data_IF_861851447447
#
_entry.id   IF_861851447447
#
_cell.length_a   1.000
_cell.length_b   1.000
_cell.length_c   1.000
_cell.angle_alpha   90.00
_cell.angle_beta   90.00
_cell.angle_gamma   90.00
#
_symmetry.space_group_name_H-M   'P 1'
#
loop_
_entity.id
_entity.type
_entity.pdbx_description
1 polymer ?
#
# COMPACT_ATOMS: atom_id res chain seq x y z
N UNK A 1 -22.08 -8.38 8.34
CA UNK A 1 -21.17 -8.00 7.49
C UNK A 1 -20.44 -6.92 6.70
N UNK A 2 -21.70 -6.62 6.04
CA UNK A 2 -21.02 -4.88 5.01
C UNK A 2 -21.02 -3.82 6.23
N UNK A 3 -21.24 -3.64 7.15
CA UNK A 3 -21.37 -2.35 8.20
C UNK A 3 -20.29 -2.46 8.61
N UNK A 4 -19.44 -3.50 9.10
CA UNK A 4 -18.30 -3.63 9.59
C UNK A 4 -17.08 -3.35 8.80
N UNK A 5 -17.20 -4.00 7.08
CA UNK A 5 -16.84 -3.84 6.31
C UNK A 5 -16.43 -2.28 6.12
N UNK A 6 -17.45 -1.61 6.09
CA UNK A 6 -17.25 -0.40 5.38
C UNK A 6 -16.92 0.66 6.47
N UNK A 7 -17.20 0.13 7.61
CA UNK A 7 -16.47 1.32 8.22
C UNK A 7 -14.98 1.17 8.40
N UNK A 8 -14.28 -0.29 8.32
CA UNK A 8 -12.80 -0.47 8.19
C UNK A 8 -12.45 0.50 6.90
N UNK A 9 -13.44 0.43 5.96
CA UNK A 9 -12.93 1.22 5.20
C UNK A 9 -12.88 2.26 5.05
N UNK A 10 -13.60 2.76 5.10
CA UNK A 10 -13.65 4.26 5.60
C UNK A 10 -12.12 4.72 6.52
N UNK A 11 -12.19 3.76 7.43
CA UNK A 11 -11.03 4.29 8.54
C UNK A 11 -9.67 4.08 7.44
N UNK A 12 -9.65 2.89 6.46
CA UNK A 12 -8.13 2.93 6.09
C UNK A 12 -7.98 3.89 5.01
N UNK A 13 -9.11 4.85 4.40
CA UNK A 13 -9.22 5.96 3.02
C UNK A 13 -9.29 7.12 4.25
N UNK A 14 -9.21 7.05 5.13
CA UNK A 14 -8.26 7.88 5.99
C UNK A 14 -6.98 7.98 6.70
N UNK A 15 -6.93 7.05 6.45
CA UNK A 15 -5.25 6.64 6.29
C UNK A 15 -4.87 6.91 5.66
N UNK A 16 -3.62 7.89 5.23
CA UNK A 16 -3.21 8.27 4.21
C UNK A 16 -2.01 6.81 3.37
N UNK A 17 -2.49 6.97 2.49
CA UNK A 17 -1.80 5.78 1.51
C UNK A 17 0.19 6.27 0.71
N UNK A 18 0.23 7.54 1.52
CA UNK A 18 1.17 8.22 1.13
C UNK A 18 2.31 8.64 2.60
N UNK A 19 3.22 8.23 2.81
CA UNK A 19 3.91 8.41 3.69
C UNK A 19 5.48 8.98 4.19
N UNK A 20 5.95 9.69 4.97
CA UNK A 20 7.30 10.12 4.72
C UNK A 20 8.02 8.58 5.41
N UNK A 21 9.18 8.52 4.97
CA UNK A 21 9.82 7.32 5.53
C UNK A 21 9.60 7.27 7.25
N UNK A 22 9.70 8.17 7.39
CA UNK A 22 9.93 8.03 9.28
C UNK A 22 8.20 8.02 10.11
N UNK A 23 7.47 8.36 9.02
CA UNK A 23 5.82 7.77 9.50
C UNK A 23 5.84 6.51 9.45
N UNK A 24 6.27 6.16 7.74
CA UNK A 24 5.73 4.59 7.80
C UNK A 24 6.68 4.07 9.00
N UNK A 25 7.71 4.23 9.36
CA UNK A 25 8.85 3.41 10.21
C UNK A 25 7.92 3.16 11.37
N UNK A 26 7.18 4.47 12.41
CA UNK A 26 6.76 4.75 13.32
C UNK A 26 5.22 3.78 12.92
N UNK A 27 4.77 3.79 11.74
CA UNK A 27 3.77 2.50 11.57
C UNK A 27 3.91 1.50 11.68
N UNK A 28 5.28 0.71 11.22
CA UNK A 28 5.58 -0.44 11.45
C UNK A 28 5.94 -0.68 12.87
N UNK A 29 6.25 0.35 13.60
CA UNK A 29 7.03 -0.29 14.72
C UNK A 29 5.35 -0.33 15.48
N UNK A 30 4.71 0.23 15.49
CA UNK A 30 3.31 0.37 16.58
C UNK A 30 2.51 -0.96 15.49
N UNK A 31 3.11 -1.52 14.58
CA UNK A 31 2.35 -2.72 14.10
C UNK A 31 2.93 -3.98 14.72
N UNK A 32 3.98 -3.98 15.19
CA UNK A 32 5.27 -4.74 15.50
C UNK A 32 4.93 -5.12 17.36
N UNK A 33 4.76 -3.63 17.32
CA UNK A 33 3.88 -3.59 19.11
C UNK A 33 2.71 -4.64 19.21
N UNK A 34 1.55 -4.53 18.28
CA UNK A 34 0.30 -5.07 18.61
C UNK A 34 0.60 -6.44 18.11
N UNK A 35 1.74 -6.89 16.95
CA UNK A 35 1.46 -8.46 16.11
C UNK A 35 2.23 -8.80 16.43
N UNK A 36 3.68 -8.52 17.02
CA UNK A 36 4.96 -9.37 16.96
C UNK A 36 5.64 -8.72 15.74
N UNK A 37 7.25 -8.66 15.99
CA UNK A 37 7.93 -8.54 14.68
C UNK A 37 8.34 -9.78 13.76
N UNK A 38 7.41 -10.86 14.16
CA UNK A 38 7.31 -12.06 12.88
C UNK A 38 6.46 -12.11 12.25
N UNK A 39 4.74 -11.43 12.66
CA UNK A 39 3.85 -11.07 11.80
C UNK A 39 3.85 -10.84 10.29
N UNK A 40 3.37 -11.30 9.74
CA UNK A 40 3.69 -11.17 8.28
C UNK A 40 2.73 -10.39 7.40
N UNK A 41 3.43 -9.58 6.60
CA UNK A 41 2.16 -8.55 5.94
C UNK A 41 2.79 -8.31 4.67
N UNK A 42 1.69 -7.54 3.83
CA UNK A 42 1.74 -6.81 2.30
C UNK A 42 2.31 -5.73 2.25
N UNK A 43 3.53 -5.65 1.39
CA UNK A 43 3.53 -3.89 1.87
C UNK A 43 4.34 -3.74 0.30
N UNK A 44 4.17 -2.62 0.15
CA UNK A 44 4.33 -2.34 -1.41
C UNK A 44 4.82 -0.55 -1.14
N UNK A 45 6.02 -0.66 -1.18
CA UNK A 45 6.86 0.86 -1.11
C UNK A 45 7.42 1.16 -2.47
N UNK A 46 7.15 2.30 -2.30
CA UNK A 46 7.01 3.21 -3.54
C UNK A 46 8.09 4.64 -3.07
N UNK A 47 9.41 4.47 -3.34
CA UNK A 47 10.44 6.25 -3.09
C UNK A 47 10.49 6.98 -4.13
N UNK A 48 11.46 8.33 -4.57
CA UNK A 48 11.42 8.99 -5.20
C UNK A 48 12.64 8.04 -6.38
N UNK A 49 13.10 6.86 -5.75
CA UNK A 49 14.13 6.61 -6.83
C UNK A 49 12.78 5.32 -7.80
N UNK A 50 12.19 5.43 -7.55
CA UNK A 50 11.07 4.10 -8.38
C UNK A 50 10.46 5.59 -9.31
N UNK A 51 10.62 6.74 -9.27
CA UNK A 51 9.91 7.77 -9.70
C UNK A 51 10.89 7.75 -11.33
N UNK A 52 10.47 7.17 -12.51
CA UNK A 52 11.43 7.19 -13.47
C UNK A 52 10.48 7.81 -14.81
N UNK A 53 11.25 8.17 -15.88
CA UNK A 53 10.51 8.77 -16.72
C UNK A 53 11.45 8.01 -18.32
N UNK A 54 10.85 7.20 -19.33
CA UNK A 54 11.60 6.43 -19.83
C UNK A 54 11.33 7.68 -21.25
N UNK A 55 12.79 8.15 -22.18
CA UNK A 55 12.26 8.84 -23.10
C UNK A 55 12.11 8.12 -24.27
N UNK A 56 11.78 8.27 -25.54
CA UNK A 56 11.79 7.95 -26.37
C UNK A 56 13.15 6.84 -27.59
N UNK A 57 14.36 7.63 -26.36
CA UNK A 57 15.60 6.99 -26.64
C UNK A 57 15.99 6.23 -25.95
N UNK A 58 15.19 5.85 -25.17
CA UNK A 58 15.59 4.50 -24.16
C UNK A 58 16.14 5.30 -23.05
N UNK A 59 16.56 6.38 -22.85
CA UNK A 59 17.21 6.92 -21.96
C UNK A 59 16.09 7.33 -20.49
N UNK A 60 16.55 7.10 -19.23
CA UNK A 60 16.06 6.84 -17.69
C UNK A 60 15.98 8.35 -16.78
N UNK A 61 14.93 9.00 -17.12
CA UNK A 61 15.45 10.12 -16.44
C UNK A 61 14.95 10.19 -14.76
N UNK A 62 15.19 11.03 -13.92
CA UNK A 62 14.84 10.92 -11.92
C UNK A 62 14.34 11.97 -11.47
N UNK A 63 13.37 12.48 -12.75
CA UNK A 63 12.46 14.19 -12.04
C UNK A 63 12.89 14.26 -10.55
N UNK A 64 12.35 13.07 -9.90
CA UNK A 64 12.50 13.35 -8.52
C UNK A 64 13.79 13.55 -7.23
N UNK A 65 14.77 13.05 -7.87
CA UNK A 65 16.34 13.26 -7.31
C UNK A 65 16.50 14.30 -6.57
N UNK A 66 16.34 15.61 -7.15
CA UNK A 66 16.73 16.87 -6.17
C UNK A 66 15.55 17.72 -6.19
N UNK A 67 14.16 17.28 -6.72
CA UNK A 67 12.82 17.74 -6.12
C UNK A 67 11.86 17.44 -5.12
N UNK A 68 12.41 17.93 -3.60
CA UNK A 68 11.00 17.40 -2.92
C UNK A 68 9.78 17.80 -3.31
N UNK A 69 9.95 19.02 -3.79
CA UNK A 69 8.35 19.74 -4.13
C UNK A 69 7.62 18.90 -4.94
N UNK A 70 8.22 18.17 -6.17
CA UNK A 70 7.57 17.49 -7.25
C UNK A 70 7.39 15.83 -6.60
N UNK A 71 8.52 15.53 -5.40
CA UNK A 71 7.62 14.09 -5.13
C UNK A 71 6.64 14.42 -4.25
N UNK A 72 6.92 15.43 -3.36
CA UNK A 72 5.31 15.28 -2.58
C UNK A 72 4.24 15.27 -3.46
N UNK A 73 4.13 16.12 -4.34
CA UNK A 73 2.94 16.21 -5.56
C UNK A 73 2.80 15.48 -6.09
N UNK A 74 3.83 14.41 -6.36
CA UNK A 74 3.39 13.07 -7.21
C UNK A 74 2.71 11.93 -6.28
N UNK A 75 3.31 11.70 -4.84
CA UNK A 75 3.00 10.80 -4.34
C UNK A 75 1.69 11.28 -3.25
N UNK A 76 1.63 12.53 -2.83
CA UNK A 76 -0.16 12.98 -2.77
C UNK A 76 -0.87 12.65 -4.19
N UNK A 77 -1.07 12.82 -5.10
CA UNK A 77 -1.83 12.38 -6.37
C UNK A 77 -2.03 10.91 -6.15
N UNK A 78 -1.03 9.79 -6.14
CA UNK A 78 -0.75 8.70 -6.17
C UNK A 78 -1.66 8.33 -4.62
N UNK A 79 -1.11 9.20 -3.57
CA UNK A 79 -2.16 8.64 -1.79
C UNK A 79 -3.66 8.89 -2.58
N UNK A 80 -4.02 10.03 -3.25
CA UNK A 80 -5.57 10.34 -3.20
C UNK A 80 -6.58 9.38 -4.34
N UNK A 81 -5.70 8.43 -4.88
CA UNK A 81 -6.37 7.12 -5.69
C UNK A 81 -7.04 6.11 -5.61
N UNK A 82 -8.34 6.08 -5.16
CA UNK A 82 -9.19 5.12 -4.68
C UNK A 82 -9.32 3.58 -5.16
N UNK A 83 -8.51 3.96 -6.82
CA UNK A 83 -8.56 2.77 -7.20
C UNK A 83 -7.79 2.20 -7.29
N UNK A 84 -6.32 2.63 -6.59
CA UNK A 84 -5.11 1.45 -6.56
C UNK A 84 -5.45 1.21 -5.12
N UNK A 85 -6.24 1.54 -3.96
CA UNK A 85 -6.85 0.69 -2.82
C UNK A 85 -7.90 -0.06 -3.30
N UNK A 86 -8.85 0.21 -3.76
CA UNK A 86 -9.99 -0.95 -4.31
C UNK A 86 -9.24 -2.00 -5.07
N UNK A 87 -8.10 -2.09 -5.97
CA UNK A 87 -7.59 -3.17 -6.59
C UNK A 87 -6.90 -4.12 -5.37
N UNK A 88 -6.05 -3.31 -4.36
CA UNK A 88 -5.25 -4.39 -3.77
C UNK A 88 -6.66 -4.84 -2.50
N UNK A 89 -7.60 -3.90 -1.91
CA UNK A 89 -8.33 -4.59 -1.05
C UNK A 89 -9.39 -6.16 -1.77
N UNK A 90 -9.58 -5.67 -3.44
CA UNK A 90 -9.93 -6.79 -3.95
C UNK A 90 -9.43 -8.50 -4.51
N UNK A 91 -8.13 -7.97 -4.48
CA UNK A 91 -6.87 -9.01 -3.92
C UNK A 91 -6.70 -9.53 -3.10
N UNK A 92 -7.20 -9.01 -1.84
CA UNK A 92 -6.66 -9.16 -0.58
C UNK A 92 -7.88 -10.46 -0.42
N UNK A 93 -9.15 -9.68 -1.01
CA UNK A 93 -10.69 -10.75 -0.69
C UNK A 93 -10.50 -11.49 -1.31
N UNK A 94 -10.48 -11.88 -2.49
CA UNK A 94 -10.23 -12.99 -3.73
C UNK A 94 -9.16 -14.17 -2.90
N UNK A 95 -8.31 -13.50 -2.72
CA UNK A 95 -7.00 -14.33 -1.76
C UNK A 95 -7.70 -14.83 -0.55
N UNK A 96 -8.12 -14.22 -0.03
CA UNK A 96 -8.78 -14.97 1.30
C UNK A 96 -9.95 -15.54 1.45
N UNK A 97 -10.71 -15.40 0.44
CA UNK A 97 -11.83 -16.42 0.32
C UNK A 97 -10.84 -17.61 -0.42
N UNK A 98 -10.21 -17.38 -1.51
CA UNK A 98 -9.59 -19.01 -1.98
C UNK A 98 -8.45 -19.91 -0.92
N UNK A 99 -8.17 -19.20 -0.29
CA UNK A 99 -7.06 -19.99 0.59
C UNK A 99 -7.68 -20.40 1.69
N UNK A 100 -8.97 -19.72 2.46
CA UNK A 100 -9.66 -20.12 2.54
C UNK A 100 -10.66 -21.17 3.11
N UNK A 101 -11.30 -20.90 1.86
CA UNK A 101 -11.84 -22.47 1.13
C UNK A 101 -10.94 -23.77 1.04
N UNK A 102 -9.89 -23.68 0.62
CA UNK A 102 -8.84 -24.68 0.55
C UNK A 102 -8.65 -25.26 1.69
N UNK A 103 -8.46 -24.35 2.76
CA UNK A 103 -7.90 -25.17 4.16
C UNK A 103 -9.41 -25.38 4.83
N UNK A 104 -10.38 -25.25 4.56
CA UNK A 104 -11.76 -26.20 4.65
C UNK A 104 -11.57 -27.48 3.93
N UNK A 105 -11.21 -27.58 2.84
CA UNK A 105 -11.25 -28.96 2.25
C UNK A 105 -10.42 -29.58 2.80
N UNK A 106 -8.97 -29.23 3.12
CA UNK A 106 -7.98 -30.01 3.88
C UNK A 106 -8.29 -30.62 4.75
N UNK A 107 -9.25 -29.73 6.05
CA UNK A 107 -9.23 -30.37 7.41
C UNK A 107 -10.44 -31.07 7.32
N UNK A 108 -11.49 -31.50 6.53
CA UNK A 108 -12.24 -33.38 5.54
C UNK A 108 -11.54 -34.02 5.36
#
# INVERSE_FOLDING_TARGET
MSLIKTYLHNLQSQTQMNYTLKQLQERVNKLIEKQGEDAYCGAWIYTKDDVCIVTDDGDELYPCENNPELTERIFYQVGDCDHIYTCIQDAVDDATEEQYMQLQQELV
#
